data_IF_492086364169
#
_entry.id   IF_492086364169
#
_cell.length_a   1.000
_cell.length_b   1.000
_cell.length_c   1.000
_cell.angle_alpha   90.00
_cell.angle_beta   90.00
_cell.angle_gamma   90.00
#
_symmetry.space_group_name_H-M   'P 1'
#
loop_
_entity.id
_entity.type
_entity.pdbx_description
1 polymer ?
#
# COMPACT_ATOMS: atom_id res chain seq x y z
N UNK A 1 25.66 24.65 36.27
CA UNK A 1 24.34 24.62 34.88
C UNK A 1 24.40 23.01 34.69
N UNK A 2 23.37 22.74 34.75
CA UNK A 2 23.92 21.11 33.93
C UNK A 2 24.04 20.75 32.80
N UNK A 3 24.73 20.75 31.98
CA UNK A 3 24.40 20.57 30.04
C UNK A 3 23.68 19.31 30.07
N UNK A 4 22.26 19.19 29.32
CA UNK A 4 22.06 17.87 28.81
C UNK A 4 22.78 17.48 27.25
N UNK A 5 23.50 16.50 27.76
CA UNK A 5 23.48 15.79 26.06
C UNK A 5 22.55 14.81 25.48
N UNK A 6 22.82 14.41 24.12
CA UNK A 6 21.46 13.37 24.16
C UNK A 6 22.11 11.96 24.31
N UNK A 7 21.43 11.20 24.88
CA UNK A 7 21.89 10.02 25.30
C UNK A 7 21.93 9.79 23.86
N UNK A 8 21.34 9.74 21.99
CA UNK A 8 21.43 8.67 21.29
C UNK A 8 20.14 7.55 21.48
N UNK A 9 19.33 7.39 22.46
CA UNK A 9 18.47 6.34 22.08
C UNK A 9 17.20 7.22 21.92
N UNK A 10 16.54 6.10 21.08
CA UNK A 10 14.89 5.94 20.65
C UNK A 10 13.95 6.30 21.45
N UNK A 11 13.24 7.00 21.34
CA UNK A 11 12.14 6.98 22.46
C UNK A 11 11.79 5.67 22.75
N UNK A 12 11.18 4.90 21.69
CA UNK A 12 10.70 3.32 21.87
C UNK A 12 12.03 2.93 22.74
N UNK A 13 13.14 2.69 22.37
CA UNK A 13 14.38 1.94 23.90
C UNK A 13 14.08 2.46 24.67
N UNK A 14 13.70 3.44 25.06
CA UNK A 14 13.43 4.35 26.24
C UNK A 14 12.46 3.50 27.13
N UNK A 15 11.14 4.00 26.71
CA UNK A 15 10.15 3.17 26.91
C UNK A 15 9.78 1.43 27.11
N UNK A 16 10.53 0.70 25.77
CA UNK A 16 10.27 -0.34 25.97
C UNK A 16 11.64 -1.82 26.42
N UNK A 17 12.97 -0.45 26.63
CA UNK A 17 14.01 -1.52 26.99
C UNK A 17 14.54 -2.51 25.88
N UNK A 18 14.28 -2.06 24.52
CA UNK A 18 14.93 -2.77 23.32
C UNK A 18 14.99 -1.85 22.15
N UNK A 19 15.67 -2.04 20.89
CA UNK A 19 15.41 -1.05 19.83
C UNK A 19 13.99 -1.63 18.96
N UNK A 20 13.93 -0.68 18.35
CA UNK A 20 12.46 -0.65 17.52
C UNK A 20 12.74 -1.91 16.47
N UNK A 21 12.13 -2.38 16.16
CA UNK A 21 12.30 -3.89 14.84
C UNK A 21 11.11 -3.02 14.06
N UNK A 22 11.51 -2.41 12.83
CA UNK A 22 11.10 -2.20 11.75
C UNK A 22 9.93 -3.25 12.15
N UNK A 23 8.59 -2.60 11.04
CA UNK A 23 7.36 -4.32 10.79
C UNK A 23 8.06 -4.69 9.41
N UNK A 24 8.39 -6.31 9.25
CA UNK A 24 8.26 -7.28 8.26
C UNK A 24 7.54 -6.48 6.90
N UNK A 25 6.19 -5.92 7.35
CA UNK A 25 4.99 -5.52 5.99
C UNK A 25 5.87 -4.36 5.73
N UNK A 26 6.98 -3.60 6.32
CA UNK A 26 6.83 -2.42 5.34
C UNK A 26 8.63 -2.86 4.14
N UNK A 27 8.76 -4.31 4.69
CA UNK A 27 9.70 -4.56 3.58
C UNK A 27 9.41 -5.76 2.54
N UNK A 28 8.17 -6.23 2.94
CA UNK A 28 7.68 -7.30 1.98
C UNK A 28 6.37 -6.83 1.21
N UNK A 29 6.51 -6.54 0.12
CA UNK A 29 5.47 -5.96 -1.00
C UNK A 29 4.42 -7.11 -0.58
N UNK A 30 3.20 -6.09 -0.28
CA UNK A 30 1.97 -7.51 -0.72
C UNK A 30 2.01 -8.31 -1.83
N UNK A 31 1.23 -9.71 -1.73
CA UNK A 31 0.98 -10.30 -2.80
C UNK A 31 0.62 -9.72 -4.36
N UNK A 32 -0.21 -8.79 -4.02
CA UNK A 32 -1.09 -7.64 -5.08
C UNK A 32 0.26 -7.18 -5.69
N UNK A 33 1.01 -6.39 -4.73
CA UNK A 33 2.26 -5.50 -5.65
C UNK A 33 3.42 -6.47 -6.01
N UNK A 34 3.45 -7.50 -5.16
CA UNK A 34 4.73 -8.84 -5.76
C UNK A 34 3.77 -9.12 -7.55
N UNK A 35 2.78 -9.03 -7.36
CA UNK A 35 2.11 -9.92 -8.85
C UNK A 35 2.26 -8.32 -10.14
N UNK A 36 2.15 -7.13 -9.60
CA UNK A 36 2.31 -5.89 -10.30
C UNK A 36 3.49 -5.66 -10.55
N UNK A 37 4.47 -5.90 -9.65
CA UNK A 37 6.17 -5.55 -9.92
C UNK A 37 6.51 -6.84 -11.06
N UNK A 38 5.82 -8.30 -11.15
CA UNK A 38 6.47 -8.84 -11.90
C UNK A 38 5.77 -9.05 -13.36
N UNK A 39 5.22 -7.65 -13.74
CA UNK A 39 4.85 -7.75 -14.96
C UNK A 39 5.51 -7.02 -15.80
N UNK A 40 5.87 -6.33 -16.90
CA UNK A 40 6.25 -5.62 -17.84
C UNK A 40 5.62 -4.33 -17.92
N UNK A 41 6.08 -2.92 -17.38
CA UNK A 41 5.63 -1.92 -17.52
C UNK A 41 3.94 -1.45 -18.18
N UNK A 42 4.50 -2.30 -19.65
CA UNK A 42 3.35 -1.95 -20.70
C UNK A 42 2.28 -3.15 -20.48
N UNK A 43 2.55 -4.29 -20.27
CA UNK A 43 1.41 -5.32 -19.36
C UNK A 43 0.69 -4.49 -18.72
N UNK A 44 1.49 -4.12 -17.53
CA UNK A 44 0.98 -3.63 -16.40
C UNK A 44 0.07 -2.50 -16.32
N UNK A 45 0.18 -1.61 -17.23
CA UNK A 45 -0.96 -0.52 -17.96
C UNK A 45 -1.65 -1.04 -18.67
N UNK A 46 -1.58 -2.11 -19.18
CA UNK A 46 -2.48 -2.65 -20.22
C UNK A 46 -3.31 -3.33 -19.45
N UNK A 47 -3.11 -3.96 -18.54
CA UNK A 47 -4.22 -4.74 -17.64
C UNK A 47 -4.83 -4.11 -16.87
N UNK A 48 -4.42 -2.64 -16.12
CA UNK A 48 -5.10 -2.17 -15.30
C UNK A 48 -5.96 -1.43 -16.20
N UNK A 49 -6.06 -0.69 -17.44
CA UNK A 49 -6.65 -0.55 -18.32
C UNK A 49 -7.74 -1.23 -18.60
N UNK A 50 -7.97 -2.56 -18.82
CA UNK A 50 -9.06 -3.77 -19.06
C UNK A 50 -9.47 -3.96 -17.69
N UNK A 51 -9.08 -3.64 -16.21
CA UNK A 51 -9.61 -3.71 -15.46
C UNK A 51 -10.75 -2.49 -15.23
N UNK A 52 -10.32 -1.15 -15.30
CA UNK A 52 -10.87 -0.08 -14.84
C UNK A 52 -12.26 -0.47 -16.38
N UNK A 53 -11.95 -0.46 -17.33
CA UNK A 53 -12.73 -0.76 -18.53
C UNK A 53 -13.97 -1.56 -18.27
N UNK A 54 -13.59 -2.94 -17.50
CA UNK A 54 -14.42 -3.77 -16.85
C UNK A 54 -15.67 -3.18 -16.04
N UNK A 55 -14.77 -2.06 -15.05
CA UNK A 55 -15.66 -2.00 -13.92
C UNK A 55 -17.14 -0.83 -14.28
N UNK A 56 -16.21 -0.02 -15.45
CA UNK A 56 -16.92 0.83 -16.27
C UNK A 56 -17.87 0.34 -16.77
N UNK A 57 -17.80 -1.02 -17.58
CA UNK A 57 -19.16 -1.72 -18.06
C UNK A 57 -20.37 -2.43 -17.26
N UNK A 58 -19.43 -2.26 -16.03
CA UNK A 58 -20.50 -2.99 -14.87
C UNK A 58 -20.80 -1.62 -14.13
N UNK A 59 -20.38 -0.36 -14.14
CA UNK A 59 -21.08 0.42 -13.78
C UNK A 59 -22.30 1.25 -14.82
N UNK A 60 -22.18 1.30 -15.62
CA UNK A 60 -22.96 1.23 -16.76
C UNK A 60 -24.19 0.38 -17.00
N UNK A 61 -23.77 -0.85 -17.07
CA UNK A 61 -25.08 -1.52 -16.53
C UNK A 61 -25.98 -1.56 -15.91
N UNK A 62 -25.39 -1.09 -14.34
CA UNK A 62 -26.05 -1.11 -13.01
C UNK A 62 -26.97 0.35 -13.02
N UNK A 63 -26.45 1.19 -14.04
CA UNK A 63 -27.49 2.64 -14.14
C UNK A 63 -27.98 2.21 -14.94
N UNK A 64 -27.99 1.91 -15.79
CA UNK A 64 -29.35 1.15 -16.60
C UNK A 64 -30.51 0.48 -16.07
N UNK A 65 -29.68 -0.26 -15.22
CA UNK A 65 -30.62 -0.83 -14.77
C UNK A 65 -32.13 0.03 -13.83
N UNK A 66 -30.87 0.58 -12.92
CA UNK A 66 -31.40 1.62 -12.32
C UNK A 66 -32.31 2.65 -12.63
N UNK A 67 -32.19 2.83 -14.01
CA UNK A 67 -32.79 3.86 -14.53
C UNK A 67 -34.29 3.40 -14.97
N UNK A 68 -34.61 1.63 -15.06
CA UNK A 68 -35.42 1.18 -15.63
C UNK A 68 -36.72 1.06 -14.29
N UNK A 69 -36.28 1.59 -12.87
CA UNK A 69 -37.35 1.25 -11.95
C UNK A 69 -37.84 2.67 -11.26
#
# INVERSE_FOLDING_TARGET
>A
MSVRTSTGATPFSLVYGMEAVPPIEVGIPSLRVLSELKLDEVEWIQCRYDQLNLIEKKRLKAIRHGQIY
#
